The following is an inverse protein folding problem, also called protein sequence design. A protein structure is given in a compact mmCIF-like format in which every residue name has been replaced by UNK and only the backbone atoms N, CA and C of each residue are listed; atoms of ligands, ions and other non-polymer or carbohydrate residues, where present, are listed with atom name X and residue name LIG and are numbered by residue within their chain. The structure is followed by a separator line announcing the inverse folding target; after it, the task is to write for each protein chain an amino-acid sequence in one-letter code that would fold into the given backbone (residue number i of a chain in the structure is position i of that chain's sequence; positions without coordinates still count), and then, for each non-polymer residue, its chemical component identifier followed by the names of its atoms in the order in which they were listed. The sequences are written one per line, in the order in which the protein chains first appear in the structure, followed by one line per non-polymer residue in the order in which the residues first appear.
data_IF_643512842155
#
_entry.id   IF_643512842155
#
_cell.length_a   1.000
_cell.length_b   1.000
_cell.length_c   1.000
_cell.angle_alpha   90.00
_cell.angle_beta   90.00
_cell.angle_gamma   90.00
#
_symmetry.space_group_name_H-M   'P 1'
#
loop_
_entity.id
_entity.type
_entity.pdbx_description
1 polymer ?
#
# COMPACT_ATOMS: atom_id res chain seq x y z
N UNK A 1 3.47 -17.09 23.29
CA UNK A 1 4.90 -17.50 22.07
C UNK A 1 5.86 -16.66 22.77
N UNK A 2 6.85 -16.86 22.53
CA UNK A 2 7.93 -15.69 23.06
C UNK A 2 8.51 -15.06 21.85
N UNK A 3 8.79 -14.08 21.91
CA UNK A 3 9.07 -13.20 20.77
C UNK A 3 10.05 -13.58 20.55
N UNK A 4 10.51 -13.81 18.72
CA UNK A 4 11.47 -14.53 18.08
C UNK A 4 12.81 -13.62 18.49
N UNK A 5 12.71 -12.53 18.20
CA UNK A 5 14.02 -11.68 19.00
C UNK A 5 14.09 -11.12 20.34
N UNK A 6 15.19 -10.99 20.96
CA UNK A 6 15.52 -10.49 22.30
C UNK A 6 15.56 -8.78 22.17
N UNK A 7 15.35 -7.81 23.07
CA UNK A 7 15.22 -6.59 23.22
C UNK A 7 16.95 -5.72 22.65
N UNK A 8 17.86 -6.79 23.05
CA UNK A 8 19.09 -6.47 22.36
C UNK A 8 19.57 -7.16 20.94
N UNK A 9 18.71 -7.67 20.33
CA UNK A 9 18.81 -7.73 18.97
C UNK A 9 17.97 -6.69 17.93
N UNK A 10 16.87 -6.13 18.74
CA UNK A 10 15.99 -5.10 18.28
C UNK A 10 17.00 -3.92 17.97
N UNK A 11 17.91 -3.67 19.51
CA UNK A 11 18.04 -2.39 19.24
C UNK A 11 19.52 -2.57 18.02
N UNK A 12 19.81 -3.69 17.77
CA UNK A 12 21.16 -3.99 16.96
C UNK A 12 20.66 -3.83 15.51
N UNK A 13 19.37 -4.38 15.28
CA UNK A 13 18.87 -4.13 13.91
C UNK A 13 18.45 -2.37 13.18
N UNK A 14 18.23 -2.06 14.77
CA UNK A 14 17.35 -0.48 14.61
C UNK A 14 19.05 0.41 14.00
N UNK A 15 19.32 0.05 15.04
CA UNK A 15 21.35 0.83 14.31
C UNK A 15 22.03 0.36 13.53
N UNK A 16 21.35 -0.76 13.19
CA UNK A 16 21.98 -1.11 11.35
C UNK A 16 21.56 -0.54 10.49
N UNK A 17 20.37 -0.06 10.73
CA UNK A 17 19.08 0.23 9.56
C UNK A 17 19.47 1.81 9.56
N UNK A 18 19.82 2.35 11.12
CA UNK A 18 19.96 4.14 10.84
C UNK A 18 21.22 4.10 10.52
N UNK A 19 22.36 3.33 10.50
CA UNK A 19 23.67 3.28 9.76
C UNK A 19 23.64 3.29 8.14
N UNK A 20 22.68 2.53 7.78
CA UNK A 20 22.41 2.53 6.41
C UNK A 20 21.58 3.19 5.97
N UNK A 21 20.87 4.28 6.23
CA UNK A 21 19.69 5.41 5.85
C UNK A 21 20.76 6.21 6.04
N UNK A 22 21.82 6.32 6.77
CA UNK A 22 22.18 7.72 7.26
C UNK A 22 24.03 7.60 6.27
N UNK A 23 24.46 6.46 5.78
CA UNK A 23 25.80 6.52 5.91
C UNK A 23 26.01 5.89 4.21
N UNK A 24 25.13 5.02 3.57
CA UNK A 24 24.54 4.36 2.59
C UNK A 24 24.00 5.55 1.71
N UNK A 25 22.68 5.66 2.10
CA UNK A 25 21.44 6.46 2.37
C UNK A 25 20.72 5.36 0.75
N UNK A 26 19.78 6.63 0.31
CA UNK A 26 18.98 5.69 -0.99
C UNK A 26 19.15 6.29 -2.12
N UNK A 27 18.83 5.37 -2.87
CA UNK A 27 19.41 5.81 -4.70
C UNK A 27 18.04 6.34 -4.77
N UNK A 28 17.94 7.38 -5.82
CA UNK A 28 16.27 7.32 -6.87
C UNK A 28 16.64 6.58 -7.58
N UNK A 29 15.44 5.71 -8.13
CA UNK A 29 15.15 5.20 -9.57
C UNK A 29 14.14 5.88 -10.04
N UNK A 30 14.61 6.61 -11.02
CA UNK A 30 13.33 7.56 -12.21
C UNK A 30 12.95 6.18 -12.96
N UNK A 31 12.25 5.89 -13.01
CA UNK A 31 10.72 5.21 -14.36
C UNK A 31 11.06 6.40 -15.17
N UNK A 32 11.31 5.96 -16.32
CA UNK A 32 11.04 7.47 -17.09
C UNK A 32 9.67 7.46 -17.75
N UNK A 33 8.86 7.21 -16.91
CA UNK A 33 7.55 8.06 -16.95
C UNK A 33 7.71 9.40 -16.94
N UNK A 34 7.42 10.52 -17.61
CA UNK A 34 7.04 11.32 -17.27
C UNK A 34 5.58 11.20 -16.55
N UNK A 35 4.95 11.33 -15.63
CA UNK A 35 3.47 11.33 -15.14
C UNK A 35 3.25 13.31 -15.25
N UNK A 36 2.59 13.51 -16.07
CA UNK A 36 1.90 15.18 -15.74
C UNK A 36 1.26 15.39 -14.57
N UNK A 37 1.80 16.55 -13.93
CA UNK A 37 0.69 16.94 -12.75
C UNK A 37 0.86 16.34 -11.76
N UNK A 38 2.62 15.64 -11.24
CA UNK A 38 3.06 15.17 -10.46
C UNK A 38 4.19 16.71 -9.65
N UNK A 39 4.31 16.59 -8.34
CA UNK A 39 5.02 17.61 -7.58
C UNK A 39 6.56 17.28 -8.08
N UNK A 40 7.15 18.23 -8.13
CA UNK A 40 8.88 18.03 -8.32
C UNK A 40 9.45 17.32 -7.81
N UNK A 41 9.78 16.13 -7.67
CA UNK A 41 10.64 15.04 -6.41
C UNK A 41 11.49 15.80 -5.48
N UNK A 42 12.31 17.17 -5.84
CA UNK A 42 13.01 18.17 -5.47
C UNK A 42 11.86 18.69 -4.31
N UNK A 43 10.86 19.29 -4.68
CA UNK A 43 10.06 19.72 -3.85
C UNK A 43 9.85 18.86 -2.72
N UNK A 44 9.52 17.78 -3.09
CA UNK A 44 8.79 16.34 -1.86
C UNK A 44 9.98 16.35 -1.03
N UNK A 45 11.02 16.17 -1.61
CA UNK A 45 12.61 16.12 -0.90
C UNK A 45 12.90 16.88 0.47
N UNK A 46 12.65 18.60 -0.43
CA UNK A 46 12.65 19.66 0.52
C UNK A 46 11.88 19.92 1.51
N UNK A 47 10.78 19.52 1.54
CA UNK A 47 9.38 19.35 2.27
C UNK A 47 9.16 18.46 3.45
N UNK A 48 10.33 17.33 3.27
CA UNK A 48 10.03 16.02 3.48
C UNK A 48 11.30 16.58 4.47
N UNK A 49 12.41 17.64 4.11
CA UNK A 49 13.40 17.57 5.43
C UNK A 49 15.10 16.96 4.49
N UNK A 50 14.57 16.12 3.66
CA UNK A 50 15.70 15.09 3.20
C UNK A 50 16.90 15.83 2.69
N UNK A 51 17.92 15.27 2.87
CA UNK A 51 19.60 15.46 2.30
C UNK A 51 19.47 14.51 0.96
N UNK A 52 19.89 15.28 0.02
CA UNK A 52 20.70 14.82 -1.23
C UNK A 52 22.25 14.81 -0.65
N UNK A 53 23.28 13.78 -1.21
CA UNK A 53 24.69 13.80 -0.91
C UNK A 53 25.02 14.29 -2.02
N UNK A 54 26.66 14.15 -2.32
CA UNK A 54 26.82 15.02 -3.64
C UNK A 54 26.73 13.50 -4.73
N UNK A 55 26.45 12.22 -4.41
CA UNK A 55 26.12 11.09 -5.32
C UNK A 55 24.91 10.87 -5.60
N UNK A 56 24.18 11.90 -4.94
CA UNK A 56 22.27 12.03 -5.67
C UNK A 56 21.60 11.16 -4.44
N UNK A 57 22.50 10.44 -3.50
CA UNK A 57 21.23 9.99 -2.56
C UNK A 57 20.88 10.11 -1.36
N UNK A 58 19.74 10.01 -1.22
CA UNK A 58 18.95 10.77 0.02
C UNK A 58 19.42 9.97 0.87
N UNK A 59 19.48 10.81 1.66
CA UNK A 59 20.42 10.69 3.41
C UNK A 59 19.26 10.85 4.33
N UNK A 60 19.30 9.80 5.33
CA UNK A 60 18.33 10.34 6.71
C UNK A 60 18.91 10.25 7.86
N UNK A 61 19.09 11.30 8.52
CA UNK A 61 20.15 11.20 9.55
C UNK A 61 19.08 10.30 10.94
N UNK A 62 19.32 10.07 12.15
CA UNK A 62 19.33 9.39 13.28
C UNK A 62 18.27 10.15 13.95
N UNK A 63 18.71 11.25 14.12
CA UNK A 63 17.35 12.34 15.00
C UNK A 63 16.01 12.35 14.08
N UNK A 64 16.27 12.72 12.17
CA UNK A 64 15.29 12.85 11.48
C UNK A 64 14.19 11.28 11.37
N UNK A 65 14.87 10.48 11.89
CA UNK A 65 14.14 9.07 11.72
C UNK A 65 13.43 8.67 12.75
N UNK A 66 13.75 9.32 13.96
CA UNK A 66 13.34 8.73 15.24
C UNK A 66 12.21 10.04 15.73
N UNK A 67 12.49 11.20 14.99
CA UNK A 67 11.31 12.36 15.37
C UNK A 67 10.34 11.53 14.34
N UNK A 68 10.61 11.37 13.45
CA UNK A 68 9.44 10.81 12.44
C UNK A 68 8.79 9.64 12.40
N UNK A 69 9.17 8.55 13.29
CA UNK A 69 8.79 7.32 14.08
C UNK A 69 8.00 8.29 15.25
N UNK A 70 8.31 8.93 15.84
CA UNK A 70 7.35 9.67 17.28
C UNK A 70 6.62 10.28 17.08
N UNK A 71 6.48 10.87 15.44
CA UNK A 71 5.13 11.30 14.76
C UNK A 71 4.01 10.59 13.88
N UNK A 72 4.66 9.11 14.21
CA UNK A 72 3.16 8.35 13.50
C UNK A 72 2.25 7.99 14.22
N UNK A 73 1.12 7.82 13.55
CA UNK A 73 0.37 7.57 14.19
C UNK A 73 0.76 6.12 15.06
N UNK A 74 0.09 5.61 16.34
CA UNK A 74 0.31 3.81 16.82
C UNK A 74 -0.91 3.14 16.77
N UNK A 75 -2.61 3.73 15.76
CA UNK A 75 -3.02 3.17 15.71
C UNK A 75 -4.06 4.19 14.35
N UNK A 76 -4.76 3.88 13.61
CA UNK A 76 -6.15 4.42 12.83
C UNK A 76 -6.66 3.52 12.44
N UNK A 77 -7.72 3.79 12.47
CA UNK A 77 -9.32 3.80 11.92
C UNK A 77 -9.71 3.75 10.58
N UNK A 78 -10.29 2.79 9.99
CA UNK A 78 -11.09 2.63 8.87
C UNK A 78 -12.62 2.44 8.91
N UNK A 79 -13.25 3.17 8.95
CA UNK A 79 -14.65 3.08 8.43
C UNK A 79 -15.69 2.54 7.08
N UNK A 80 -16.09 2.20 7.04
CA UNK A 80 -17.48 2.09 5.76
C UNK A 80 -18.57 1.47 6.23
N UNK A 81 -19.64 1.77 6.04
CA UNK A 81 -21.32 1.71 6.31
C UNK A 81 -20.84 1.37 8.10
N UNK A 82 -21.61 -0.03 8.18
CA UNK A 82 -21.52 -0.65 9.56
C UNK A 82 -19.67 -1.18 10.10
N UNK A 83 -19.17 -1.04 8.97
CA UNK A 83 -17.98 -1.99 9.10
C UNK A 83 -16.54 -1.15 9.55
N UNK A 84 -16.09 -0.96 10.86
CA UNK A 84 -14.98 -0.46 11.20
C UNK A 84 -14.24 -1.34 11.19
N UNK A 85 -12.72 -1.01 11.28
CA UNK A 85 -11.41 -1.68 11.20
C UNK A 85 -10.47 -1.01 11.96
N UNK A 86 -9.39 -1.11 12.81
CA UNK A 86 -8.75 -0.12 13.66
C UNK A 86 -7.57 -0.88 13.39
N UNK A 87 -6.32 -0.73 12.90
CA UNK A 87 -4.87 -0.63 12.75
C UNK A 87 -4.17 -0.55 13.78
N UNK A 88 -2.80 -1.01 14.25
CA UNK A 88 -1.90 0.03 14.95
C UNK A 88 -2.32 -0.98 16.32
N UNK A 89 -3.30 -0.70 17.03
CA UNK A 89 -3.85 -1.30 18.46
C UNK A 89 -2.52 -2.49 19.21
N UNK A 90 -2.07 -2.52 20.05
CA UNK A 90 -1.77 -3.87 21.06
C UNK A 90 -2.79 -4.32 20.71
N UNK A 91 -4.03 -4.44 21.34
CA UNK A 91 -5.24 -5.29 20.63
C UNK A 91 -5.98 -4.25 20.41
N UNK A 92 -6.35 -4.65 18.94
CA UNK A 92 -8.09 -3.77 18.73
C UNK A 92 -9.33 -4.07 20.22
N UNK A 93 -10.00 -4.06 19.61
CA UNK A 93 -11.39 -4.46 20.37
C UNK A 93 -11.85 -5.82 20.69
N UNK A 94 -10.90 -6.48 19.29
CA UNK A 94 -11.21 -8.11 19.44
C UNK A 94 -9.78 -8.52 19.38
N UNK A 95 -8.54 -7.85 19.30
CA UNK A 95 -7.36 -8.99 19.14
C UNK A 95 -6.82 -9.66 17.95
N UNK A 96 -7.18 -9.54 16.96
CA UNK A 96 -8.12 -10.25 16.24
C UNK A 96 -6.49 -9.33 14.57
N UNK A 97 -5.67 -10.74 13.68
CA UNK A 97 -5.21 -10.26 13.13
C UNK A 97 -6.26 -9.50 11.61
N UNK A 98 -5.68 -8.64 10.67
CA UNK A 98 -6.61 -8.42 9.96
C UNK A 98 -6.32 -9.03 8.75
N UNK A 99 -7.21 -9.78 7.69
CA UNK A 99 -7.12 -10.56 6.74
C UNK A 99 -7.74 -9.89 5.17
N UNK A 100 -6.95 -9.91 4.14
CA UNK A 100 -6.89 -9.15 2.99
C UNK A 100 -7.04 -10.40 2.05
N UNK A 101 -7.50 -10.15 1.23
CA UNK A 101 -7.42 -10.89 -0.42
C UNK A 101 -5.78 -10.75 -1.04
N UNK A 102 -5.23 -11.67 -1.60
CA UNK A 102 -4.08 -11.88 -2.59
C UNK A 102 -4.26 -10.77 -3.43
N UNK A 103 -3.36 -9.75 -3.18
CA UNK A 103 -3.22 -8.31 -3.80
C UNK A 103 -2.57 -8.37 -5.54
N UNK A 104 -2.81 -7.93 -6.73
CA UNK A 104 -2.39 -7.85 -8.01
C UNK A 104 -2.59 -9.02 -8.91
N UNK A 105 -3.24 -9.96 -8.80
CA UNK A 105 -3.35 -11.25 -10.02
C UNK A 105 -3.34 -10.33 -11.08
N UNK A 106 -2.43 -10.18 -11.53
CA UNK A 106 -3.03 -10.58 -13.41
C UNK A 106 -3.56 -11.56 -13.89
N UNK A 107 -3.53 -12.72 -13.68
CA UNK A 107 -4.17 -14.14 -14.41
C UNK A 107 -4.51 -14.62 -13.15
N UNK A 108 -5.90 -14.93 -13.44
CA UNK A 108 -7.10 -16.16 -12.72
C UNK A 108 -6.99 -17.84 -12.90
N UNK A 109 -6.87 -18.22 -11.75
CA UNK A 109 -6.67 -19.65 -11.65
C UNK A 109 -7.94 -19.94 -11.86
N UNK A 110 -8.71 -20.90 -12.82
CA UNK A 110 -10.11 -21.56 -12.49
C UNK A 110 -10.15 -22.75 -12.46
N UNK A 111 -11.27 -23.95 -11.89
CA UNK A 111 -11.56 -24.87 -12.16
C UNK A 111 -12.55 -25.07 -13.31
N UNK A 112 -12.58 -26.06 -13.85
CA UNK A 112 -13.88 -26.08 -14.53
C UNK A 112 -13.85 -27.85 -14.34
N UNK A 113 -15.05 -28.21 -13.53
CA UNK A 113 -15.18 -29.94 -13.71
C UNK A 113 -15.65 -29.80 -14.86
N UNK A 114 -14.81 -30.76 -15.94
CA UNK A 114 -15.44 -31.53 -17.26
C UNK A 114 -16.58 -32.58 -16.48
N UNK A 115 -17.39 -33.13 -17.56
CA UNK A 115 -18.71 -33.77 -17.41
C UNK A 115 -18.14 -35.42 -17.40
N UNK A 116 -16.76 -35.44 -17.19
CA UNK A 116 -16.07 -36.94 -17.10
C UNK A 116 -15.90 -37.01 -15.89
N UNK A 117 -15.60 -35.45 -14.81
CA UNK A 117 -14.81 -35.68 -13.74
C UNK A 117 -13.00 -35.22 -13.19
N UNK A 118 -12.80 -35.16 -14.91
CA UNK A 118 -11.09 -34.39 -14.52
C UNK A 118 -11.18 -32.68 -14.21
N UNK A 119 -10.94 -32.51 -13.29
CA UNK A 119 -10.55 -30.98 -13.82
C UNK A 119 -9.42 -30.25 -14.17
N UNK A 120 -10.14 -29.51 -15.30
CA UNK A 120 -9.23 -28.89 -16.15
C UNK A 120 -8.51 -27.54 -15.61
N UNK A 121 -7.62 -27.24 -15.18
CA UNK A 121 -7.15 -25.65 -14.61
C UNK A 121 -6.87 -25.07 -16.09
N UNK A 122 -8.03 -23.79 -16.14
CA UNK A 122 -7.85 -22.75 -16.92
C UNK A 122 -7.09 -21.74 -16.43
N UNK A 123 -6.01 -21.13 -16.87
CA UNK A 123 -5.14 -20.19 -16.45
C UNK A 123 -5.91 -18.71 -17.78
N UNK A 124 -6.59 -17.67 -17.16
CA UNK A 124 -6.85 -16.63 -18.17
C UNK A 124 -6.46 -15.26 -17.19
N UNK A 125 -6.35 -14.18 -18.22
CA UNK A 125 -6.10 -13.03 -17.83
C UNK A 125 -7.44 -12.60 -17.00
N UNK A 126 -7.14 -11.78 -15.50
CA UNK A 126 -7.61 -10.97 -14.78
C UNK A 126 -8.91 -9.98 -15.78
N UNK A 127 -10.06 -9.65 -15.60
CA UNK A 127 -11.25 -9.15 -16.21
C UNK A 127 -12.09 -8.62 -14.71
N UNK A 128 -12.66 -7.42 -15.43
CA UNK A 128 -13.58 -6.29 -14.45
C UNK A 128 -14.53 -7.02 -14.02
N UNK A 129 -15.33 -8.17 -14.50
CA UNK A 129 -16.22 -8.88 -13.76
C UNK A 129 -15.52 -9.75 -12.78
N UNK A 130 -14.71 -10.25 -12.34
CA UNK A 130 -13.81 -11.09 -11.84
C UNK A 130 -13.84 -10.17 -10.38
N UNK A 131 -13.88 -9.32 -10.08
CA UNK A 131 -14.05 -8.33 -9.47
C UNK A 131 -15.44 -9.18 -8.15
N UNK A 132 -16.24 -9.52 -9.23
CA UNK A 132 -17.39 -9.62 -7.88
C UNK A 132 -16.73 -10.88 -7.20
N UNK A 133 -16.13 -11.82 -7.89
CA UNK A 133 -15.56 -13.08 -6.86
C UNK A 133 -14.81 -12.66 -5.08
N UNK A 134 -14.03 -11.39 -5.85
CA UNK A 134 -13.37 -11.14 -4.47
C UNK A 134 -13.96 -10.47 -3.72
N UNK A 135 -14.75 -9.71 -4.01
CA UNK A 135 -15.90 -9.18 -3.00
C UNK A 135 -16.72 -10.35 -1.83
N UNK A 136 -17.07 -11.14 -3.38
CA UNK A 136 -17.91 -12.37 -2.53
C UNK A 136 -16.77 -13.28 -1.49
N UNK A 137 -15.84 -13.44 -1.69
CA UNK A 137 -14.65 -14.13 -0.90
C UNK A 137 -14.37 -13.59 0.34
N UNK A 138 -14.44 -12.09 -0.15
CA UNK A 138 -14.10 -11.54 1.15
C UNK A 138 -15.51 -11.44 2.11
N UNK A 139 -15.97 -11.43 1.62
CA UNK A 139 -17.70 -11.79 2.44
C UNK A 139 -17.80 -13.26 3.25
N UNK A 140 -17.52 -14.14 2.44
CA UNK A 140 -17.61 -15.79 2.58
C UNK A 140 -16.67 -15.93 3.77
N UNK A 141 -15.68 -15.17 3.70
CA UNK A 141 -14.55 -15.49 4.61
C UNK A 141 -13.99 -14.80 5.47
N UNK A 142 -15.53 -13.58 5.78
CA UNK A 142 -15.03 -12.44 6.41
C UNK A 142 -13.71 -11.66 6.50
N UNK A 143 -13.57 -11.17 5.91
CA UNK A 143 -11.98 -10.61 5.55
C UNK A 143 -11.96 -8.95 5.72
N UNK A 144 -11.72 -8.79 6.61
CA UNK A 144 -11.52 -7.00 7.31
C UNK A 144 -11.83 -5.71 6.07
N UNK A 145 -10.79 -6.38 5.14
CA UNK A 145 -10.78 -5.61 4.01
C UNK A 145 -10.30 -5.83 2.61
N UNK A 146 -10.55 -5.53 1.31
CA UNK A 146 -10.51 -5.73 -0.15
C UNK A 146 -9.24 -5.29 -0.59
N UNK A 147 -8.20 -5.78 -0.71
CA UNK A 147 -6.87 -5.56 -1.64
C UNK A 147 -7.44 -5.05 -3.05
N UNK A 148 -6.95 -4.63 -3.72
CA UNK A 148 -7.15 -4.34 -5.22
C UNK A 148 -6.64 -5.13 -6.20
N UNK A 149 -7.36 -6.00 -6.93
CA UNK A 149 -6.60 -7.37 -7.58
C UNK A 149 -6.52 -7.55 -8.30
N UNK A 150 -6.19 -5.88 -8.96
CA UNK A 150 -5.65 -5.49 -10.20
C UNK A 150 -4.86 -4.31 -10.42
N UNK A 151 -4.17 -3.98 -11.13
CA UNK A 151 -3.91 -3.01 -11.36
C UNK A 151 -3.60 -2.76 -13.24
N UNK A 152 -4.69 -2.14 -13.54
CA UNK A 152 -4.47 -1.72 -14.94
C UNK A 152 -3.64 -0.32 -14.96
N UNK A 153 -3.03 -0.56 -16.20
CA UNK A 153 -2.28 0.64 -16.68
C UNK A 153 -3.02 1.71 -17.54
N UNK A 154 -4.12 1.59 -17.44
CA UNK A 154 -5.39 2.51 -17.23
C UNK A 154 -5.56 3.43 -16.49
N UNK A 155 -6.21 4.56 -16.24
CA UNK A 155 -5.94 5.21 -15.19
C UNK A 155 -7.87 4.94 -15.54
N UNK A 156 -8.75 5.25 -16.14
CA UNK A 156 -9.68 4.93 -16.77
C UNK A 156 -10.62 4.11 -16.18
N UNK A 157 -10.08 2.96 -16.21
CA UNK A 157 -10.38 0.92 -15.82
C UNK A 157 -10.04 0.98 -14.29
N UNK A 158 -8.94 1.39 -13.99
CA UNK A 158 -9.29 1.27 -12.25
C UNK A 158 -9.93 2.06 -11.49
N UNK A 159 -10.29 3.25 -12.16
CA UNK A 159 -11.14 4.17 -11.43
C UNK A 159 -12.55 3.79 -11.21
N UNK A 160 -12.78 3.01 -12.75
CA UNK A 160 -14.50 2.12 -12.61
C UNK A 160 -14.77 0.74 -11.89
N UNK A 161 -13.36 0.28 -11.70
CA UNK A 161 -12.91 -0.78 -10.62
C UNK A 161 -12.92 -0.62 -9.32
N UNK A 162 -12.33 0.82 -8.98
CA UNK A 162 -12.52 1.09 -7.07
C UNK A 162 -14.08 1.53 -7.20
N UNK A 163 -14.75 2.12 -8.35
CA UNK A 163 -16.24 2.52 -7.95
C UNK A 163 -16.96 1.12 -8.04
N UNK A 164 -16.89 -0.04 -8.84
CA UNK A 164 -17.46 -0.92 -8.93
C UNK A 164 -17.11 -1.76 -7.48
N UNK A 165 -16.43 -2.12 -7.36
CA UNK A 165 -16.02 -2.15 -5.70
C UNK A 165 -16.14 -1.68 -4.63
N UNK A 166 -16.47 -0.73 -4.11
CA UNK A 166 -17.24 0.61 -3.73
C UNK A 166 -19.05 0.58 -3.54
N UNK A 167 -19.62 -0.03 -4.39
CA UNK A 167 -21.01 -0.67 -4.99
C UNK A 167 -21.03 -1.88 -4.54
N UNK A 168 -20.20 -3.05 -4.42
CA UNK A 168 -20.42 -4.23 -3.95
C UNK A 168 -19.87 -4.38 -2.86
N UNK A 169 -19.32 -3.40 -2.06
CA UNK A 169 -18.96 -4.03 -0.83
C UNK A 169 -19.22 -2.58 0.60
N UNK A 170 -19.37 -2.99 1.52
CA UNK A 170 -19.26 -1.82 2.59
C UNK A 170 -18.11 -2.48 3.31
N UNK A 171 -17.10 -3.08 2.89
CA UNK A 171 -15.86 -3.19 3.50
C UNK A 171 -14.72 -1.81 3.14
N UNK A 172 -13.70 -1.76 4.00
CA UNK A 172 -12.71 -0.89 3.91
C UNK A 172 -12.14 -1.32 2.48
N UNK A 173 -11.55 -0.40 1.67
CA UNK A 173 -10.32 -1.02 0.64
C UNK A 173 -8.97 -0.41 0.81
N UNK A 174 -8.20 -1.62 0.54
CA UNK A 174 -6.97 -1.02 -0.27
C UNK A 174 -6.60 -0.98 -1.50
N UNK A 175 -6.03 0.25 -1.71
CA UNK A 175 -6.02 0.24 -3.43
C UNK A 175 -3.85 0.42 -3.64
N UNK A 176 -3.86 -0.36 -4.32
CA UNK A 176 -2.48 -0.24 -5.36
C UNK A 176 -2.11 1.11 -5.65
N UNK A 177 -1.06 1.05 -6.00
CA UNK A 177 -0.36 3.06 -5.72
C UNK A 177 0.03 3.39 -7.24
N UNK A 178 0.02 2.48 -8.29
CA UNK A 178 0.12 2.69 -9.66
C UNK A 178 -1.32 2.76 -10.13
N UNK A 179 -2.28 3.20 -9.77
CA UNK A 179 -3.84 2.69 -9.80
C UNK A 179 -3.51 4.39 -9.15
N UNK A 180 -3.24 4.66 -8.16
CA UNK A 180 -3.63 5.84 -7.15
C UNK A 180 -2.77 7.04 -8.01
N UNK A 181 -1.67 6.99 -8.50
CA UNK A 181 -0.45 7.99 -9.05
C UNK A 181 -1.15 8.67 -10.30
N UNK A 182 -2.14 8.08 -10.86
CA UNK A 182 -2.48 8.45 -11.97
C UNK A 182 -3.61 9.64 -11.72
N UNK A 183 -4.57 9.16 -10.59
CA UNK A 183 -5.67 9.49 -10.20
C UNK A 183 -5.77 10.97 -9.61
N UNK A 184 -4.69 10.97 -8.78
CA UNK A 184 -4.62 12.70 -8.69
C UNK A 184 -5.19 12.90 -7.36
N UNK A 185 -5.18 14.41 -6.88
CA UNK A 185 -6.28 14.32 -5.65
C UNK A 185 -7.71 14.80 -5.91
N UNK A 186 -7.91 14.59 -6.87
CA UNK A 186 -9.28 14.86 -7.07
C UNK A 186 -10.59 13.03 -7.07
N UNK A 187 -9.54 11.94 -7.27
CA UNK A 187 -10.02 10.85 -7.11
C UNK A 187 -10.14 10.78 -5.57
N UNK A 188 -9.09 10.47 -4.82
CA UNK A 188 -9.55 10.61 -3.52
C UNK A 188 -10.45 11.69 -2.77
N UNK A 189 -10.29 12.59 -2.99
CA UNK A 189 -10.98 13.82 -2.76
C UNK A 189 -12.82 13.16 -3.23
N UNK A 190 -13.08 12.52 -4.49
CA UNK A 190 -14.29 12.64 -5.14
C UNK A 190 -15.26 10.96 -4.12
N UNK A 191 -14.37 9.99 -4.16
CA UNK A 191 -14.59 9.08 -2.97
C UNK A 191 -14.61 9.73 -1.39
N UNK A 192 -13.75 10.24 -0.93
CA UNK A 192 -14.30 11.09 0.06
C UNK A 192 -15.38 11.63 -0.06
N UNK A 193 -15.54 12.36 -0.59
CA UNK A 193 -16.47 13.28 -0.46
C UNK A 193 -18.26 12.69 -1.19
N UNK A 194 -18.29 11.52 -1.36
CA UNK A 194 -19.29 10.73 -1.90
C UNK A 194 -19.82 10.56 -0.41
N UNK A 195 -21.62 11.18 -0.52
CA UNK A 195 -22.52 11.07 0.87
C UNK A 195 -22.12 9.68 1.49
N UNK A 196 -22.11 8.79 0.58
CA UNK A 196 -22.26 7.34 1.50
C UNK A 196 -20.69 7.00 2.23
N UNK A 197 -19.82 8.07 2.27
CA UNK A 197 -18.64 7.44 2.88
C UNK A 197 -18.22 8.70 3.51
N UNK A 198 -19.52 10.10 3.59
CA UNK A 198 -18.90 10.44 4.71
C UNK A 198 -19.16 10.07 6.04
N UNK A 199 -18.11 9.16 6.55
CA UNK A 199 -17.83 8.81 8.27
C UNK A 199 -17.53 10.26 8.92
N UNK A 200 -17.55 10.48 10.28
CA UNK A 200 -17.17 10.50 11.23
C UNK A 200 -16.12 11.31 11.52
N UNK A 201 -15.06 11.56 10.14
CA UNK A 201 -13.61 11.82 10.02
C UNK A 201 -12.84 10.65 9.91
N UNK A 202 -13.36 9.47 9.85
CA UNK A 202 -12.90 8.16 9.49
C UNK A 202 -12.09 7.74 8.19
N UNK A 203 -10.94 7.10 7.98
CA UNK A 203 -10.64 6.75 6.57
C UNK A 203 -11.36 5.78 6.02
N UNK A 204 -11.39 5.78 4.84
CA UNK A 204 -12.71 4.46 4.40
C UNK A 204 -11.62 3.53 3.58
N UNK A 205 -10.46 4.37 3.02
CA UNK A 205 -9.36 3.82 2.48
C UNK A 205 -8.50 3.69 2.59
N UNK A 206 -7.44 2.68 2.56
CA UNK A 206 -6.06 3.02 2.78
C UNK A 206 -5.53 2.40 1.55
N UNK A 207 -4.16 2.82 1.28
CA UNK A 207 -2.95 2.77 0.33
C UNK A 207 -2.09 1.44 0.45
N UNK A 208 -1.67 0.75 -0.38
CA UNK A 208 -0.84 -0.08 -0.29
C UNK A 208 0.73 0.47 -1.52
N UNK A 209 1.61 1.28 -0.59
CA UNK A 209 2.83 1.30 -1.45
C UNK A 209 3.95 0.33 -1.47
N UNK A 210 4.32 0.00 -2.33
CA UNK A 210 6.41 -0.50 -2.60
C UNK A 210 6.86 0.53 -2.48
N UNK A 211 7.42 0.91 -1.30
CA UNK A 211 8.05 1.64 -1.26
C UNK A 211 9.50 1.91 -1.78
N UNK A 212 9.81 0.39 -2.25
CA UNK A 212 11.05 -0.35 -3.22
C UNK A 212 11.21 -0.65 -4.28
N UNK A 213 12.00 -0.63 -5.18
CA UNK A 213 11.83 -1.15 -6.49
C UNK A 213 13.57 -1.65 -6.30
N UNK A 214 14.20 -2.10 -5.16
CA UNK A 214 15.08 -2.95 -5.35
C UNK A 214 15.38 -2.63 -3.75
N UNK A 215 17.13 -2.91 -3.75
CA UNK A 215 17.73 -2.81 -2.53
C UNK A 215 17.73 -1.12 -2.73
N UNK A 216 17.48 -0.49 -1.58
CA UNK A 216 17.60 0.61 -0.97
C UNK A 216 17.12 1.63 -1.96
N UNK A 217 16.12 1.62 -3.10
CA UNK A 217 16.03 2.65 -4.17
C UNK A 217 14.69 3.14 -3.86
N UNK A 218 14.27 4.53 -3.57
CA UNK A 218 12.77 4.84 -3.85
C UNK A 218 12.99 5.04 -5.12
N UNK A 219 11.49 4.62 -5.51
CA UNK A 219 10.69 5.20 -6.87
C UNK A 219 10.15 6.62 -6.76
N UNK A 220 10.68 7.50 -7.75
CA UNK A 220 10.16 8.87 -7.74
C UNK A 220 8.58 8.77 -8.40
N UNK A 221 7.56 7.69 -8.92
CA UNK A 221 6.44 7.94 -9.29
C UNK A 221 5.76 7.54 -7.82
N UNK A 222 6.38 6.49 -6.72
CA UNK A 222 5.89 5.78 -5.53
C UNK A 222 6.17 7.14 -4.30
N UNK A 223 7.02 7.74 -4.44
CA UNK A 223 7.80 9.00 -3.91
C UNK A 223 6.45 10.15 -3.85
N UNK A 224 5.57 10.30 -4.81
CA UNK A 224 4.95 11.39 -5.44
C UNK A 224 3.70 10.85 -4.95
N UNK A 225 3.00 9.99 -5.21
CA UNK A 225 2.07 8.99 -4.39
C UNK A 225 1.97 8.74 -3.13
N UNK A 226 2.96 8.32 -1.81
CA UNK A 226 3.14 8.62 -1.06
C UNK A 226 2.68 10.17 -0.38
N UNK A 227 3.51 11.00 -0.93
CA UNK A 227 3.08 12.28 -0.88
C UNK A 227 1.85 12.99 -0.94
N UNK A 228 0.90 12.54 -1.87
CA UNK A 228 -0.17 12.73 -2.13
C UNK A 228 -1.18 12.28 -1.26
N UNK A 229 -1.14 11.19 -1.08
CA UNK A 229 -1.86 10.36 -0.26
C UNK A 229 -1.63 10.65 1.36
N UNK A 230 -0.55 11.32 1.79
CA UNK A 230 -0.08 11.36 3.28
C UNK A 230 -1.02 13.50 3.22
N UNK A 231 -0.81 14.16 2.14
CA UNK A 231 -1.22 15.04 1.83
C UNK A 231 -3.16 15.03 1.94
N UNK A 232 -3.31 14.00 1.47
CA UNK A 232 -4.93 13.80 1.36
C UNK A 232 -5.56 13.58 2.98
N UNK A 233 -4.67 13.26 3.71
CA UNK A 233 -5.15 12.26 4.85
C UNK A 233 -5.24 11.25 5.04
N UNK A 234 -4.86 10.00 3.78
CA UNK A 234 -5.05 8.58 3.72
C UNK A 234 -3.65 8.24 4.87
N UNK A 235 -4.39 6.74 5.14
CA UNK A 235 -3.26 6.03 5.14
C UNK A 235 -2.43 5.14 4.26
N UNK A 236 -1.33 4.81 4.10
CA UNK A 236 -0.18 4.51 3.89
C UNK A 236 0.53 3.49 4.34
N UNK A 237 0.43 2.08 3.57
CA UNK A 237 1.19 0.67 3.90
C UNK A 237 2.37 1.45 2.92
N UNK A 238 3.72 1.57 3.78
CA UNK A 238 4.95 1.65 3.07
C UNK A 238 5.30 0.24 3.52
N UNK A 239 5.27 -0.93 2.17
CA UNK A 239 6.18 -2.41 2.02
C UNK A 239 7.75 -1.63 1.10
N UNK A 240 8.37 -3.27 1.72
CA UNK A 240 9.41 -3.32 0.59
C UNK A 240 9.20 -4.98 0.10
N UNK A 241 9.53 -4.75 -0.84
CA UNK A 241 9.58 -6.30 -1.85
C UNK A 241 11.82 -6.58 -1.52
N UNK A 242 11.82 -7.29 -0.18
CA UNK A 242 12.64 -7.56 -0.20
C UNK A 242 13.12 -9.44 -0.64
N UNK A 243 13.92 -9.79 -1.73
CA UNK A 243 14.70 -11.15 -1.67
C UNK A 243 15.34 -11.57 -1.15
N UNK A 244 15.85 -12.31 -0.31
CA UNK A 244 17.17 -12.97 -0.10
C UNK A 244 18.33 -13.40 -0.88
N UNK A 245 19.33 -12.57 -1.16
CA UNK A 245 20.32 -13.04 -2.35
C UNK A 245 19.73 -12.48 -4.04
N UNK A 246 18.82 -11.68 -3.84
CA UNK A 246 18.67 -10.93 -5.19
C UNK A 246 18.50 -9.49 -4.60
N UNK A 247 17.66 -8.83 -4.04
CA UNK A 247 17.69 -7.61 -3.40
C UNK A 247 17.83 -7.38 -2.44
N UNK A 248 18.13 -8.63 -1.46
CA UNK A 248 18.88 -8.39 0.05
C UNK A 248 20.00 -9.26 0.50
N UNK A 249 20.83 -9.22 1.54
CA UNK A 249 21.55 -9.80 1.91
C UNK A 249 21.19 -11.49 1.86
N UNK A 250 22.21 -12.52 1.72
CA UNK A 250 21.23 -14.15 1.93
C UNK A 250 21.90 -14.34 3.12
#
# INVERSE_FOLDING_TARGET
MQAPLDEKSIEKIHLASVNLLENIGMSKKSLSQDIDGMPDFKEILNDLGFKINSKGRITITQEDIEDAIKSVRDHITFCRGENTLSLGQKQDISGRPIFLNGGAPTKIRNYEEELNGDEEIIIRDFIPDDLAIYAEIAEQHDLEMILMPAEFLDPAVDYGLVCRLLEMTDRPLCIGVDAGLVYGSDFFKKIQNDKKNKSQGHENITTLINGTSGAMSLDESMMSAMHECVKQGLCVVASTASQPMVTAPG
#
